data_IF_017526455372
#
_entry.id   IF_017526455372
#
_cell.length_a   1.000
_cell.length_b   1.000
_cell.length_c   1.000
_cell.angle_alpha   90.00
_cell.angle_beta   90.00
_cell.angle_gamma   90.00
#
_symmetry.space_group_name_H-M   'P 1'
#
loop_
_entity.id
_entity.type
_entity.pdbx_description
1 polymer ?
#
# COMPACT_ATOMS: atom_id res chain seq x y z
N UNK A 1 -5.54 -8.72 8.89
CA UNK A 1 -4.03 -9.00 9.07
C UNK A 1 -3.32 -9.51 7.88
N UNK A 2 -2.73 -9.29 6.42
CA UNK A 2 -2.48 -9.27 5.46
C UNK A 2 -1.97 -10.81 5.55
N UNK A 3 -1.28 -11.05 5.83
CA UNK A 3 -0.76 -12.57 6.05
C UNK A 3 -1.88 -13.41 6.05
N UNK A 4 -2.95 -13.61 6.75
CA UNK A 4 -3.89 -14.01 6.64
C UNK A 4 -4.65 -13.89 5.31
N UNK A 5 -4.81 -13.29 4.57
CA UNK A 5 -4.80 -12.78 3.22
C UNK A 5 -4.07 -14.03 2.09
N UNK A 6 -2.89 -13.87 2.79
CA UNK A 6 -2.09 -14.52 1.32
C UNK A 6 -1.20 -14.00 1.19
N UNK A 7 -0.74 -12.69 1.65
CA UNK A 7 0.82 -12.04 1.12
C UNK A 7 1.44 -12.01 1.79
N UNK A 8 2.55 -12.20 0.59
CA UNK A 8 4.23 -12.40 0.89
C UNK A 8 4.52 -10.82 1.61
N UNK A 9 5.76 -11.33 2.24
CA UNK A 9 6.38 -9.89 2.74
C UNK A 9 7.86 -9.73 2.86
N UNK A 10 8.74 -8.96 2.05
CA UNK A 10 9.93 -8.65 2.19
C UNK A 10 10.08 -6.98 2.83
N UNK A 11 11.28 -6.78 3.44
CA UNK A 11 11.58 -5.99 3.73
C UNK A 11 12.78 -4.97 3.50
N UNK A 12 13.02 -4.08 3.52
CA UNK A 12 14.74 -4.10 3.41
C UNK A 12 15.13 -3.25 4.74
N UNK A 13 16.43 -2.88 4.41
CA UNK A 13 17.16 -2.09 5.68
C UNK A 13 16.86 -0.70 5.24
N UNK A 14 16.45 0.01 4.77
CA UNK A 14 15.98 1.58 4.38
C UNK A 14 14.30 1.43 4.82
N UNK A 15 14.00 0.33 5.35
CA UNK A 15 12.32 0.34 5.75
C UNK A 15 11.27 0.23 4.69
N UNK A 16 11.49 0.11 4.03
CA UNK A 16 10.82 -0.23 2.41
C UNK A 16 10.12 -1.72 2.53
N UNK A 17 8.66 -1.62 2.48
CA UNK A 17 7.63 -3.21 2.47
C UNK A 17 7.46 -3.41 1.71
N UNK A 18 7.97 -4.42 0.76
CA UNK A 18 7.05 -5.08 0.00
C UNK A 18 5.99 -6.44 -0.07
N UNK A 19 5.09 -5.74 -0.16
CA UNK A 19 4.25 -7.35 0.18
C UNK A 19 3.54 -7.42 -1.09
N UNK A 20 2.83 -8.68 -1.66
CA UNK A 20 2.63 -9.43 -2.77
C UNK A 20 1.75 -10.70 -2.83
N UNK A 21 0.62 -10.64 -3.28
CA UNK A 21 -0.74 -11.14 -3.77
C UNK A 21 -0.83 -11.79 -4.86
N UNK A 22 -0.75 -13.08 -5.30
CA UNK A 22 -1.17 -13.80 -6.62
C UNK A 22 -2.18 -13.89 -6.68
N UNK A 23 -3.50 -13.50 -7.74
CA UNK A 23 -4.59 -13.94 -7.79
C UNK A 23 -4.81 -14.39 -9.14
N UNK A 24 -6.13 -15.46 -9.39
CA UNK A 24 -5.91 -16.32 -10.01
C UNK A 24 -7.27 -15.66 -11.31
N UNK A 25 -6.74 -15.64 -12.75
CA UNK A 25 -7.73 -14.74 -13.25
C UNK A 25 -8.65 -15.79 -14.83
N UNK A 26 -9.87 -15.10 -15.17
CA UNK A 26 -10.23 -15.62 -15.56
C UNK A 26 -10.02 -16.30 -17.41
N UNK A 27 -8.82 -15.66 -17.41
CA UNK A 27 -7.80 -15.67 -18.84
C UNK A 27 -7.07 -17.05 -18.46
N UNK A 28 -7.16 -17.94 -17.53
CA UNK A 28 -6.01 -19.01 -17.25
C UNK A 28 -5.15 -18.72 -17.06
N UNK A 29 -4.98 -17.21 -16.40
CA UNK A 29 -3.33 -16.81 -16.03
C UNK A 29 -3.39 -16.18 -14.20
N UNK A 30 -2.30 -16.40 -13.86
CA UNK A 30 -2.37 -15.24 -12.52
C UNK A 30 -1.85 -14.19 -12.70
N UNK A 31 -2.37 -12.84 -11.75
CA UNK A 31 -2.69 -11.81 -11.77
C UNK A 31 -1.17 -12.08 -10.52
N UNK A 32 -0.29 -10.79 -10.20
CA UNK A 32 0.37 -10.63 -9.65
C UNK A 32 0.13 -8.91 -8.93
N UNK A 33 -0.08 -9.03 -7.91
CA UNK A 33 -0.69 -7.24 -6.96
C UNK A 33 0.61 -7.38 -5.86
N UNK A 34 1.70 -6.08 -6.50
CA UNK A 34 2.77 -5.93 -5.46
C UNK A 34 2.24 -4.48 -5.31
N UNK A 35 2.28 -4.42 -3.94
CA UNK A 35 2.55 -3.32 -2.77
C UNK A 35 3.84 -2.65 -2.64
N UNK A 36 4.83 -1.62 -2.69
CA UNK A 36 5.10 -1.18 -2.09
C UNK A 36 5.04 -0.08 -1.16
N UNK A 37 5.56 -0.14 0.17
CA UNK A 37 5.20 0.60 1.58
C UNK A 37 6.83 1.42 1.43
N UNK A 38 6.88 3.14 1.40
CA UNK A 38 8.16 3.52 1.68
C UNK A 38 7.89 3.94 3.69
N UNK A 39 8.46 3.96 4.23
CA UNK A 39 8.93 4.77 5.62
C UNK A 39 7.64 5.97 5.77
N UNK A 40 7.32 5.62 6.83
CA UNK A 40 6.62 7.18 6.98
C UNK A 40 7.12 8.56 7.16
N UNK A 41 6.59 9.54 6.81
CA UNK A 41 7.48 10.59 7.01
C UNK A 41 6.36 11.86 7.27
N UNK A 42 7.10 12.93 8.21
CA UNK A 42 6.27 14.36 8.47
C UNK A 42 6.21 14.95 7.18
N UNK A 43 5.23 15.70 6.92
CA UNK A 43 4.92 16.46 5.81
C UNK A 43 4.50 17.70 6.24
N UNK A 44 5.48 18.77 6.40
CA UNK A 44 5.19 20.10 6.24
C UNK A 44 4.31 20.86 5.45
N UNK A 45 3.10 21.09 5.98
CA UNK A 45 2.25 22.24 4.98
C UNK A 45 3.39 22.87 3.97
N UNK A 46 4.54 23.78 4.46
CA UNK A 46 5.59 24.49 3.99
C UNK A 46 6.07 24.58 2.92
N UNK A 47 6.49 23.12 2.84
CA UNK A 47 7.84 21.92 1.46
C UNK A 47 7.13 22.32 -0.25
N UNK A 48 6.29 23.28 -0.53
CA UNK A 48 6.08 23.54 -2.00
C UNK A 48 7.60 24.48 -2.21
N UNK A 49 8.45 24.39 -1.77
CA UNK A 49 10.14 25.19 -1.95
C UNK A 49 11.37 24.29 -1.57
N UNK A 50 11.13 23.87 -3.33
CA UNK A 50 12.71 22.91 -2.86
C UNK A 50 14.01 24.07 -2.55
N UNK A 51 14.67 23.57 -1.75
CA UNK A 51 15.82 24.10 -1.29
C UNK A 51 17.17 22.68 -1.05
N UNK A 52 17.82 22.48 -1.48
CA UNK A 52 18.89 21.63 -1.26
C UNK A 52 19.40 22.18 -0.06
N UNK A 53 19.85 22.21 1.04
CA UNK A 53 20.84 22.94 1.93
C UNK A 53 20.68 21.72 3.42
N UNK A 54 21.76 20.96 2.85
CA UNK A 54 22.71 20.43 4.38
C UNK A 54 22.86 21.37 5.18
N UNK A 55 21.73 20.93 6.35
CA UNK A 55 22.22 21.71 7.18
C UNK A 55 21.51 20.84 9.06
N UNK A 56 22.39 20.29 9.40
CA UNK A 56 22.03 19.71 10.86
C UNK A 56 21.64 20.61 11.84
N UNK A 57 20.33 20.55 12.03
CA UNK A 57 19.75 21.19 12.83
C UNK A 57 18.27 20.67 13.59
N UNK A 58 18.45 19.82 14.39
CA UNK A 58 17.43 19.13 15.04
C UNK A 58 16.19 20.17 15.59
N UNK A 59 15.67 20.97 14.86
CA UNK A 59 14.15 21.92 15.74
C UNK A 59 13.26 21.11 15.73
N UNK A 60 13.51 20.14 16.91
CA UNK A 60 11.44 20.17 17.70
C UNK A 60 10.74 21.17 17.91
N UNK A 61 10.41 22.32 16.08
CA UNK A 61 9.16 23.19 16.57
C UNK A 61 8.18 21.65 16.29
N UNK A 62 7.39 21.87 17.16
CA UNK A 62 5.52 21.72 17.11
C UNK A 62 4.55 21.47 16.01
N UNK A 63 5.46 21.52 14.96
CA UNK A 63 5.31 21.25 13.46
C UNK A 63 3.92 20.30 13.45
N UNK A 64 2.84 20.91 13.67
CA UNK A 64 1.35 20.36 13.29
C UNK A 64 2.00 19.51 11.89
N UNK A 65 2.68 18.76 11.69
CA UNK A 65 3.24 17.82 10.64
C UNK A 65 2.39 16.75 10.43
N UNK A 66 1.37 16.61 8.87
CA UNK A 66 0.45 15.25 9.13
C UNK A 66 1.78 14.42 8.57
N UNK A 67 1.63 13.28 9.09
CA UNK A 67 2.18 12.03 9.00
C UNK A 67 2.16 11.21 7.86
N UNK A 68 2.62 11.22 6.72
CA UNK A 68 2.29 10.34 5.37
C UNK A 68 3.29 9.65 5.50
N UNK A 69 2.01 8.69 4.63
CA UNK A 69 2.66 7.08 3.86
C UNK A 69 2.52 6.73 2.83
N UNK A 70 4.17 6.91 1.85
CA UNK A 70 3.49 6.87 0.49
C UNK A 70 3.63 5.25 0.01
N UNK A 71 2.86 5.11 -0.82
CA UNK A 71 2.76 3.36 -1.41
C UNK A 71 2.19 3.55 -2.83
N UNK A 72 3.27 2.63 -3.75
CA UNK A 72 2.74 2.01 -4.83
C UNK A 72 2.33 1.04 -4.78
N UNK A 73 1.53 0.91 -5.84
CA UNK A 73 0.87 -0.61 -6.12
C UNK A 73 1.09 -0.97 -7.97
N UNK A 74 1.68 -2.20 -7.82
CA UNK A 74 2.22 -2.67 -9.45
C UNK A 74 1.05 -3.99 -9.61
N UNK A 75 0.55 -4.15 -10.74
CA UNK A 75 -0.80 -4.81 -11.01
C UNK A 75 -0.42 -6.00 -12.72
N UNK A 76 0.40 -6.83 -12.42
CA UNK A 76 0.82 -7.50 -13.76
C UNK A 76 -0.53 -9.07 -13.58
N UNK A 77 -0.59 -9.64 -15.09
CA UNK A 77 -0.70 -8.33 -16.11
C UNK A 77 -2.21 -7.34 -16.34
N UNK A 78 -1.68 -6.43 -16.99
CA UNK A 78 -3.01 -5.00 -16.69
C UNK A 78 -4.06 -6.05 -17.47
N UNK A 79 -4.75 -6.61 -18.00
CA UNK A 79 -6.21 -7.29 -17.62
C UNK A 79 -6.32 -8.46 -17.16
N UNK A 80 -8.00 -8.95 -17.65
CA UNK A 80 -8.66 -10.11 -16.77
C UNK A 80 -9.28 -9.44 -15.82
N UNK A 81 -10.15 -10.35 -15.49
CA UNK A 81 -11.12 -10.47 -14.06
C UNK A 81 -10.82 -11.28 -13.03
N UNK A 82 -10.94 -11.31 -11.65
CA UNK A 82 -10.63 -12.23 -10.22
C UNK A 82 -11.24 -13.43 -10.43
N UNK A 83 -11.16 -14.33 -10.11
CA UNK A 83 -11.70 -15.51 -10.23
C UNK A 83 -11.88 -15.66 -8.55
N UNK A 84 -13.23 -15.93 -8.21
CA UNK A 84 -13.34 -16.52 -7.09
C UNK A 84 -13.01 -17.67 -6.05
N UNK A 85 -11.60 -17.56 -6.12
CA UNK A 85 -11.21 -19.11 -5.69
C UNK A 85 -10.80 -19.07 -4.10
N UNK A 86 -10.33 -17.98 -3.42
CA UNK A 86 -9.66 -17.87 -2.46
C UNK A 86 -11.07 -17.06 -1.37
N UNK A 87 -11.56 -17.53 -0.60
CA UNK A 87 -12.34 -16.94 0.38
C UNK A 87 -11.58 -15.55 1.54
N UNK A 88 -10.45 -15.64 1.37
CA UNK A 88 -9.47 -15.06 1.99
C UNK A 88 -9.48 -13.73 1.44
N UNK A 89 -9.53 -13.28 0.19
CA UNK A 89 -9.24 -12.52 -0.77
C UNK A 89 -10.88 -12.01 -0.98
N UNK A 90 -11.97 -12.09 -0.91
CA UNK A 90 -13.38 -11.90 -1.18
C UNK A 90 -13.79 -10.69 -1.76
N UNK A 91 -13.32 -9.51 -0.96
CA UNK A 91 -13.17 -8.53 -1.48
C UNK A 91 -12.55 -8.12 -2.93
N UNK A 92 -12.10 -9.31 -3.27
CA UNK A 92 -11.12 -8.83 -4.89
C UNK A 92 -12.37 -10.02 -6.16
N UNK A 93 -12.89 -10.94 -5.74
CA UNK A 93 -13.45 -11.57 -6.43
C UNK A 93 -14.63 -10.39 -7.47
N UNK A 94 -14.69 -11.21 -8.82
CA UNK A 94 -15.08 -10.74 -9.83
C UNK A 94 -14.79 -9.12 -10.22
N UNK A 95 -13.40 -8.69 -9.91
CA UNK A 95 -12.78 -7.33 -9.73
C UNK A 95 -11.84 -7.67 -11.18
N UNK A 96 -11.93 -6.74 -11.98
CA UNK A 96 -10.95 -6.63 -13.00
C UNK A 96 -9.37 -5.94 -12.47
N UNK A 97 -8.24 -6.02 -12.99
CA UNK A 97 -7.34 -6.05 -12.14
C UNK A 97 -6.97 -4.82 -12.08
N UNK A 98 -7.60 -3.39 -12.49
CA UNK A 98 -7.32 -2.13 -12.29
C UNK A 98 -8.74 -1.79 -11.27
N UNK A 99 -9.07 -2.68 -10.37
CA UNK A 99 -10.01 -2.24 -9.30
C UNK A 99 -9.57 -2.69 -8.10
N UNK A 100 -8.60 -3.93 -8.49
CA UNK A 100 -8.13 -4.65 -7.27
C UNK A 100 -6.96 -3.79 -5.94
N UNK A 101 -6.65 -2.67 -6.71
CA UNK A 101 -5.36 -1.56 -5.94
C UNK A 101 -6.81 -1.07 -4.80
N UNK A 102 -7.80 -0.47 -5.78
CA UNK A 102 -8.56 0.11 -5.05
C UNK A 102 -9.45 -0.05 -3.68
N UNK A 103 -9.78 -1.58 -4.02
CA UNK A 103 -10.42 -2.52 -3.27
C UNK A 103 -9.38 -2.87 -2.08
N UNK A 104 -8.27 -2.69 -2.11
CA UNK A 104 -7.44 -3.27 -0.96
C UNK A 104 -6.95 -1.76 -0.60
N UNK A 105 -6.93 -0.50 -0.94
CA UNK A 105 -6.78 0.48 -0.36
C UNK A 105 -7.40 0.86 0.17
N UNK A 106 -9.19 0.90 0.21
CA UNK A 106 -10.05 0.97 1.15
C UNK A 106 -10.03 0.36 2.34
N UNK A 107 -9.86 -0.91 2.18
CA UNK A 107 -9.57 -1.77 3.43
C UNK A 107 -8.65 -1.23 4.06
N UNK A 108 -7.31 -0.97 3.82
CA UNK A 108 -6.44 -0.56 4.67
C UNK A 108 -6.70 0.48 5.37
N UNK A 109 -7.28 1.73 4.86
CA UNK A 109 -8.13 2.98 4.84
C UNK A 109 -8.87 2.70 6.65
N UNK A 110 -9.65 2.01 5.63
CA UNK A 110 -10.61 1.77 7.17
C UNK A 110 -9.75 0.40 8.37
N UNK A 111 -9.23 -0.18 8.00
CA UNK A 111 -8.63 -1.03 9.29
C UNK A 111 -7.56 0.30 10.00
N UNK A 112 -6.73 1.45 9.67
CA UNK A 112 -6.28 2.41 10.14
C UNK A 112 -7.18 2.99 10.70
N UNK A 113 -8.30 3.67 10.40
CA UNK A 113 -9.18 4.02 11.02
C UNK A 113 -9.77 3.47 12.15
N UNK A 114 -9.77 1.94 12.20
CA UNK A 114 -10.64 1.38 13.34
C UNK A 114 -9.24 1.14 14.33
N UNK A 115 -7.90 1.50 13.81
CA UNK A 115 -6.76 1.15 15.01
C UNK A 115 -6.81 2.41 16.02
N UNK A 116 -7.36 3.89 15.25
CA UNK A 116 -6.85 5.06 16.11
C UNK A 116 -7.87 5.32 17.30
N UNK A 117 -9.30 3.70 17.20
CA UNK A 117 -9.97 4.21 18.41
C UNK A 117 -10.44 2.79 19.38
N UNK A 118 -9.36 1.87 19.08
CA UNK A 118 -9.11 1.31 20.17
C UNK A 118 -7.59 1.29 21.39
#
# INVERSE_FOLDING_TARGET
MRIKEGFSFAYSASGIITMVLEVWMDTCSTCIVQYVLFPAHYASVCDESYSGSDDENEQYSDNEGELQMVTEVWIEPQYGTVVPNNSRISYADNKHYFEIANAVSYLILVECYNFDYR
#
